data_IF_435701220785
#
_entry.id   IF_435701220785
#
_cell.length_a   1.000
_cell.length_b   1.000
_cell.length_c   1.000
_cell.angle_alpha   90.00
_cell.angle_beta   90.00
_cell.angle_gamma   90.00
#
_symmetry.space_group_name_H-M   'P 1'
#
loop_
_entity.id
_entity.type
_entity.pdbx_description
1 polymer ?
#
# COMPACT_ATOMS: atom_id res chain seq x y z
N UNK A 1 14.74 3.89 10.75
CA UNK A 1 13.83 4.79 11.62
C UNK A 1 12.95 5.59 10.60
N UNK A 2 11.72 4.71 10.34
CA UNK A 2 10.81 5.33 9.33
C UNK A 2 9.56 5.73 10.46
N UNK A 3 9.61 6.60 11.28
CA UNK A 3 8.60 6.75 11.85
C UNK A 3 7.14 7.94 10.84
N UNK A 4 6.42 7.12 11.04
CA UNK A 4 5.10 7.29 9.95
C UNK A 4 4.27 7.98 11.20
N UNK A 5 4.52 9.33 11.68
CA UNK A 5 4.11 10.18 12.50
C UNK A 5 3.04 10.91 12.27
N UNK A 6 1.64 10.40 11.99
CA UNK A 6 0.26 10.78 11.88
C UNK A 6 -0.33 10.73 13.21
N UNK A 7 -0.21 12.32 14.07
CA UNK A 7 -1.08 12.33 14.87
C UNK A 7 -2.20 11.80 14.53
N UNK A 8 -3.17 11.28 14.59
CA UNK A 8 -4.51 11.41 14.66
C UNK A 8 -4.78 11.71 16.18
N UNK A 9 -5.92 12.32 16.45
CA UNK A 9 -6.53 12.57 18.03
C UNK A 9 -7.07 10.81 18.43
N UNK A 10 -6.25 10.95 19.51
CA UNK A 10 -7.05 9.68 19.98
C UNK A 10 -8.33 10.08 20.87
N UNK A 11 -9.00 9.61 20.77
CA UNK A 11 -10.57 8.97 21.94
C UNK A 11 -10.05 7.51 21.85
N UNK A 12 -9.78 6.85 22.88
CA UNK A 12 -9.74 5.66 23.29
C UNK A 12 -8.60 4.75 22.81
N UNK A 13 -8.00 4.33 23.43
CA UNK A 13 -6.89 3.35 23.35
C UNK A 13 -6.66 2.13 22.67
N UNK A 14 -6.57 2.26 21.10
CA UNK A 14 -6.41 1.14 20.21
C UNK A 14 -5.41 1.56 19.19
N UNK A 15 -4.38 0.74 19.53
CA UNK A 15 -3.30 1.00 18.18
C UNK A 15 -3.47 0.12 17.49
N UNK A 16 -4.88 0.70 16.55
CA UNK A 16 -5.33 0.30 14.86
C UNK A 16 -3.96 0.09 14.34
N UNK A 17 -3.30 -0.89 13.75
CA UNK A 17 -2.39 -0.91 12.71
C UNK A 17 -3.36 -0.67 11.70
N UNK A 18 -3.42 0.30 10.89
CA UNK A 18 -4.05 0.43 9.87
C UNK A 18 -4.14 -0.68 8.78
N UNK A 19 -4.66 -1.99 8.98
CA UNK A 19 -4.93 -2.36 7.60
C UNK A 19 -5.22 -1.74 6.53
N UNK A 20 -4.96 -1.41 5.78
CA UNK A 20 -5.33 -0.57 4.26
C UNK A 20 -6.01 -1.60 3.50
N UNK A 21 -7.39 -1.73 3.83
CA UNK A 21 -8.38 -2.39 2.79
C UNK A 21 -7.73 -2.57 1.36
N UNK A 22 -6.70 -2.71 1.09
CA UNK A 22 -6.09 -3.03 -0.41
C UNK A 22 -5.49 -4.20 -0.48
N UNK A 23 -5.94 -5.09 0.28
CA UNK A 23 -5.46 -6.71 0.49
C UNK A 23 -5.64 -7.12 -1.04
N UNK A 24 -6.15 -6.63 -2.54
CA UNK A 24 -6.27 -7.25 -3.51
C UNK A 24 -6.14 -5.92 -4.97
N UNK A 25 -5.61 -4.64 -4.11
CA UNK A 25 -5.15 -3.53 -5.21
C UNK A 25 -3.66 -4.12 -5.94
N UNK A 26 -3.32 -3.97 -7.07
CA UNK A 26 -2.15 -3.96 -7.60
C UNK A 26 -1.43 -2.50 -7.84
N UNK A 27 -0.06 -2.61 -7.44
CA UNK A 27 0.90 -1.34 -7.83
C UNK A 27 2.00 -1.80 -8.27
N UNK A 28 2.49 -0.60 -8.00
CA UNK A 28 4.31 -0.61 -8.88
C UNK A 28 4.85 -0.55 -7.70
N UNK A 29 6.18 -0.73 -7.54
CA UNK A 29 6.87 -0.42 -6.59
C UNK A 29 7.72 0.68 -7.32
N UNK A 30 7.83 1.90 -6.71
CA UNK A 30 8.50 3.09 -6.84
C UNK A 30 10.19 3.34 -6.40
N UNK A 31 9.88 2.63 -4.90
CA UNK A 31 11.41 3.13 -4.35
C UNK A 31 11.09 1.78 -3.50
N UNK A 32 12.31 1.21 -2.84
CA UNK A 32 12.19 0.35 -2.00
C UNK A 32 13.15 1.18 -0.82
N UNK A 33 13.09 0.69 0.20
CA UNK A 33 14.03 1.13 1.39
C UNK A 33 14.24 -0.40 2.28
N UNK A 34 15.36 0.28 2.97
CA UNK A 34 16.69 -0.46 3.92
C UNK A 34 16.47 -2.25 3.59
N UNK A 35 17.12 -2.45 1.75
CA UNK A 35 17.68 -3.33 1.39
C UNK A 35 15.96 -4.80 1.12
N UNK A 36 14.60 -3.84 0.80
CA UNK A 36 13.61 -4.74 0.53
C UNK A 36 12.61 -4.83 1.58
N UNK A 37 13.19 -4.16 2.78
CA UNK A 37 12.41 -4.26 4.38
C UNK A 37 11.10 -3.81 4.21
N UNK A 38 10.89 -2.55 3.28
CA UNK A 38 9.73 -1.89 2.65
C UNK A 38 9.80 -0.79 1.36
N UNK A 39 8.62 -0.43 1.07
CA UNK A 39 8.52 -0.21 -0.03
C UNK A 39 7.80 1.05 -0.28
N UNK A 40 7.57 2.18 -1.21
CA UNK A 40 6.69 3.29 -1.75
C UNK A 40 6.69 3.07 -2.60
N UNK A 41 5.34 2.29 -2.99
CA UNK A 41 4.31 1.35 -3.91
C UNK A 41 2.75 2.80 -4.66
N UNK A 42 2.89 2.59 -5.76
CA UNK A 42 2.20 3.33 -6.54
C UNK A 42 0.75 2.53 -7.20
N UNK A 43 -0.50 3.75 -6.39
CA UNK A 43 -1.35 2.17 -6.74
C UNK A 43 -2.07 3.24 -7.88
N UNK A 44 -2.41 2.57 -9.25
CA UNK A 44 -3.22 3.29 -10.21
C UNK A 44 -4.87 3.20 -10.78
N UNK A 45 -5.29 3.66 -11.54
CA UNK A 45 -6.83 3.49 -11.96
C UNK A 45 -6.12 2.78 -12.93
N UNK A 46 -7.06 1.83 -13.65
CA UNK A 46 -7.25 1.28 -14.81
C UNK A 46 -6.60 2.39 -15.62
N UNK A 47 -7.03 3.73 -15.89
CA UNK A 47 -6.89 4.31 -17.10
C UNK A 47 -5.64 5.22 -17.37
N UNK A 48 -5.01 4.37 -15.84
CA UNK A 48 -3.72 4.84 -15.74
C UNK A 48 -3.20 6.32 -15.00
N UNK A 49 -4.16 6.71 -14.42
CA UNK A 49 -3.82 7.91 -13.69
C UNK A 49 -3.53 7.55 -12.00
N UNK A 50 -2.32 8.07 -10.91
CA UNK A 50 -1.98 7.81 -9.74
C UNK A 50 -3.13 7.82 -8.83
N UNK A 51 -3.24 7.14 -8.14
CA UNK A 51 -4.57 7.52 -7.20
C UNK A 51 -3.62 7.74 -5.85
N UNK A 52 -2.68 6.99 -5.90
CA UNK A 52 -2.52 7.35 -4.02
C UNK A 52 -0.33 6.58 -4.40
N UNK A 53 0.55 6.88 -3.16
CA UNK A 53 1.58 6.11 -3.16
C UNK A 53 1.70 6.18 -1.81
N UNK A 54 2.10 5.08 -1.70
CA UNK A 54 1.93 4.53 -0.05
C UNK A 54 3.03 3.78 0.67
N UNK A 55 3.84 4.00 1.34
CA UNK A 55 4.88 3.08 1.71
C UNK A 55 4.26 2.02 3.00
N UNK A 56 4.35 0.75 2.74
CA UNK A 56 4.05 -0.50 3.03
C UNK A 56 5.24 -1.61 3.77
N UNK A 57 5.45 -2.21 4.51
CA UNK A 57 5.97 -2.97 4.38
C UNK A 57 6.11 -4.25 4.00
N UNK A 58 7.79 -4.65 3.97
CA UNK A 58 7.70 -6.17 2.95
C UNK A 58 6.49 -7.03 2.87
N UNK A 59 5.80 -7.20 4.10
CA UNK A 59 5.12 -8.25 4.70
C UNK A 59 3.51 -7.99 4.30
N UNK A 60 3.23 -6.70 3.84
CA UNK A 60 2.06 -6.57 3.21
C UNK A 60 2.15 -6.27 1.64
N UNK A 61 2.93 -6.70 1.08
CA UNK A 61 3.39 -6.68 -0.90
C UNK A 61 3.63 -7.94 -0.90
N UNK A 62 3.06 -8.57 -2.52
CA UNK A 62 3.85 -9.98 -3.00
C UNK A 62 4.03 -9.48 -4.50
N UNK A 63 4.77 -9.97 -4.80
CA UNK A 63 5.51 -10.29 -6.10
C UNK A 63 3.98 -10.19 -7.01
N UNK A 64 3.47 -10.08 -7.93
CA UNK A 64 2.77 -10.10 -9.34
C UNK A 64 3.52 -11.28 -10.01
N UNK A 65 2.66 -12.63 -10.05
CA UNK A 65 3.25 -13.61 -11.23
C UNK A 65 2.70 -13.44 -12.64
N UNK A 66 3.61 -13.90 -13.57
CA UNK A 66 2.90 -13.87 -15.16
C UNK A 66 1.58 -14.62 -15.42
N UNK A 67 0.83 -15.34 -14.52
CA UNK A 67 -0.04 -16.00 -14.49
C UNK A 67 -1.28 -15.61 -14.13
N UNK A 68 -1.21 -14.27 -13.30
CA UNK A 68 -1.89 -13.29 -13.07
C UNK A 68 -2.81 -12.32 -13.97
N UNK A 69 -4.24 -12.34 -13.43
CA UNK A 69 -5.33 -11.58 -14.36
C UNK A 69 -5.46 -10.06 -13.35
N UNK A 70 -5.40 -8.74 -13.63
CA UNK A 70 -6.19 -7.88 -12.73
C UNK A 70 -7.62 -8.07 -12.41
N UNK A 71 -7.92 -7.80 -11.22
CA UNK A 71 -8.98 -7.68 -10.84
C UNK A 71 -9.61 -6.06 -11.05
N UNK A 72 -10.76 -6.09 -12.01
CA UNK A 72 -11.56 -4.55 -11.68
C UNK A 72 -12.65 -4.47 -10.45
N UNK A 73 -12.63 -3.38 -9.99
CA UNK A 73 -13.65 -2.91 -9.33
C UNK A 73 -13.87 -1.66 -9.13
N UNK A 74 -15.01 -1.13 -8.68
CA UNK A 74 -15.41 0.18 -8.53
C UNK A 74 -15.01 0.92 -7.32
N UNK A 75 -14.18 2.01 -6.81
CA UNK A 75 -13.65 2.30 -6.08
C UNK A 75 -14.57 3.73 -5.51
N UNK A 76 -14.47 3.85 -4.48
CA UNK A 76 -15.55 5.30 -4.00
C UNK A 76 -14.60 6.34 -3.61
#
# INVERSE_FOLDING_TARGET
MYKKRVKGRSVGGQTREKTCGMQSDIGTVVMIHDNGKGYEVEFFTLKGKTRSVETLKASQVRSVKSNEVAHSRKIA
#
